data_IF_269829267565
#
_entry.id   IF_269829267565
#
_cell.length_a   1.000
_cell.length_b   1.000
_cell.length_c   1.000
_cell.angle_alpha   90.00
_cell.angle_beta   90.00
_cell.angle_gamma   90.00
#
_symmetry.space_group_name_H-M   'P 1'
#
loop_
_entity.id
_entity.type
_entity.pdbx_description
1 polymer ?
#
# COMPACT_ATOMS: atom_id res chain seq x y z
N UNK A 1 46.31 -19.15 -29.94
CA UNK A 1 46.48 -20.40 -29.25
C UNK A 1 45.25 -20.03 -28.16
N UNK A 2 43.49 -20.04 -28.33
CA UNK A 2 42.82 -19.93 -27.02
C UNK A 2 41.95 -20.63 -27.21
N UNK A 3 41.66 -21.83 -25.79
CA UNK A 3 40.81 -22.65 -25.71
C UNK A 3 39.28 -22.48 -25.40
N UNK A 4 38.50 -22.96 -26.15
CA UNK A 4 37.18 -22.82 -25.97
C UNK A 4 36.72 -23.96 -25.30
N UNK A 5 36.03 -23.92 -24.22
CA UNK A 5 35.43 -24.97 -23.20
C UNK A 5 33.74 -24.75 -23.65
N UNK A 6 33.24 -25.49 -24.09
CA UNK A 6 31.32 -26.00 -24.47
C UNK A 6 31.26 -26.73 -22.88
N UNK A 7 30.18 -26.34 -22.72
CA UNK A 7 29.44 -27.07 -21.61
C UNK A 7 28.14 -27.67 -22.15
N UNK A 8 27.53 -28.98 -22.54
CA UNK A 8 26.45 -29.23 -23.25
C UNK A 8 25.63 -29.92 -21.72
N UNK A 9 24.64 -29.60 -21.33
CA UNK A 9 24.13 -31.12 -20.28
C UNK A 9 22.87 -30.73 -20.85
N UNK A 10 22.11 -32.05 -20.97
CA UNK A 10 20.89 -32.66 -21.88
C UNK A 10 19.80 -32.53 -20.75
N UNK A 11 18.73 -32.65 -20.80
CA UNK A 11 17.09 -32.51 -20.02
C UNK A 11 16.81 -34.30 -19.74
N UNK A 12 16.43 -34.50 -18.51
CA UNK A 12 15.61 -35.51 -18.15
C UNK A 12 16.36 -36.50 -17.42
N UNK A 13 16.12 -36.62 -15.97
CA UNK A 13 15.72 -37.42 -15.45
C UNK A 13 15.12 -36.95 -13.60
N UNK A 14 13.90 -37.44 -13.10
CA UNK A 14 14.07 -37.63 -12.14
C UNK A 14 12.00 -37.98 -11.86
N UNK A 15 11.17 -39.30 -11.61
CA UNK A 15 10.16 -39.42 -11.47
C UNK A 15 9.97 -39.51 -9.80
N UNK A 16 8.56 -39.30 -9.58
CA UNK A 16 8.23 -39.64 -8.40
C UNK A 16 8.63 -40.87 -7.63
N UNK A 17 8.15 -40.92 -6.30
CA UNK A 17 6.69 -41.75 -5.92
C UNK A 17 5.95 -40.98 -5.03
N UNK A 18 4.35 -40.88 -4.95
CA UNK A 18 3.87 -41.10 -4.25
C UNK A 18 4.04 -41.00 -2.51
N UNK A 19 3.06 -40.16 -2.06
CA UNK A 19 2.53 -40.10 -0.68
C UNK A 19 1.44 -39.36 -0.49
N UNK A 20 0.55 -40.91 -0.15
CA UNK A 20 -0.64 -41.00 0.41
C UNK A 20 -1.12 -40.07 1.52
N UNK A 21 -2.19 -39.55 1.41
CA UNK A 21 -2.52 -39.42 3.11
C UNK A 21 -4.08 -40.38 3.46
N UNK A 22 -4.00 -41.37 4.20
CA UNK A 22 -5.55 -42.08 4.27
C UNK A 22 -6.60 -41.32 4.67
N UNK A 23 -7.50 -41.92 4.31
CA UNK A 23 -8.99 -41.76 4.71
C UNK A 23 -8.62 -42.35 5.87
N UNK A 24 -9.17 -41.68 6.98
CA UNK A 24 -9.63 -42.37 8.15
C UNK A 24 -11.79 -42.49 8.22
N UNK A 25 -11.91 -43.53 7.62
CA UNK A 25 -13.70 -43.61 7.68
C UNK A 25 -13.24 -44.93 8.84
N UNK A 26 -14.59 -44.55 9.47
CA UNK A 26 -15.37 -45.74 9.98
C UNK A 26 -16.69 -45.27 10.07
N UNK A 27 -17.51 -45.91 9.00
CA UNK A 27 -18.61 -46.50 8.75
C UNK A 27 -20.05 -46.05 9.54
N UNK A 28 -21.17 -45.84 9.01
CA UNK A 28 -22.09 -45.98 8.66
C UNK A 28 -23.34 -45.45 7.02
N UNK A 29 -22.62 -46.01 6.04
CA UNK A 29 -23.88 -47.16 5.81
C UNK A 29 -25.48 -46.13 5.65
N UNK A 30 -25.51 -45.87 4.01
CA UNK A 30 -27.51 -46.47 3.71
C UNK A 30 -27.48 -45.60 2.03
N UNK A 31 -26.83 -46.55 1.05
CA UNK A 31 -27.53 -47.45 0.80
C UNK A 31 -28.68 -46.21 -0.56
N UNK A 32 -28.69 -46.37 -1.60
CA UNK A 32 -30.02 -46.22 -2.86
C UNK A 32 -29.55 -45.00 -3.39
N UNK A 33 -29.59 -45.50 -4.99
CA UNK A 33 -30.18 -45.86 -5.99
C UNK A 33 -31.02 -44.19 -6.05
N UNK A 34 -31.04 -44.00 -7.18
CA UNK A 34 -30.62 -44.53 -8.88
C UNK A 34 -31.39 -42.85 -9.53
N UNK A 35 -31.18 -42.60 -10.65
CA UNK A 35 -31.94 -41.39 -11.90
C UNK A 35 -33.26 -40.33 -11.50
N UNK A 36 -32.98 -39.43 -11.64
CA UNK A 36 -33.58 -38.43 -12.39
C UNK A 36 -33.01 -37.49 -13.18
N UNK A 37 -33.18 -37.13 -14.23
CA UNK A 37 -32.87 -36.39 -15.17
C UNK A 37 -34.45 -35.29 -15.28
N UNK A 38 -35.16 -34.79 -14.85
CA UNK A 38 -36.18 -33.75 -15.10
C UNK A 38 -36.35 -33.24 -13.92
N UNK A 39 -35.69 -31.59 -13.76
CA UNK A 39 -36.85 -30.39 -12.70
C UNK A 39 -36.59 -29.38 -13.84
N UNK A 40 -37.99 -29.10 -14.36
CA UNK A 40 -37.89 -27.84 -15.29
C UNK A 40 -38.11 -26.74 -14.61
N UNK A 41 -37.72 -25.52 -14.79
CA UNK A 41 -37.71 -23.91 -14.16
C UNK A 41 -38.97 -23.76 -14.15
N UNK A 42 -39.84 -23.72 -12.38
CA UNK A 42 -40.83 -23.09 -11.87
C UNK A 42 -40.59 -21.89 -11.59
N UNK A 43 -40.98 -21.07 -12.23
CA UNK A 43 -41.22 -19.82 -12.06
C UNK A 43 -42.14 -19.16 -11.34
N UNK A 44 -41.91 -18.43 -10.20
CA UNK A 44 -42.74 -18.26 -9.30
C UNK A 44 -42.96 -16.78 -9.70
N UNK A 45 -44.48 -16.15 -10.41
CA UNK A 45 -45.16 -15.10 -10.34
C UNK A 45 -45.09 -14.31 -9.69
N UNK A 46 -44.33 -13.02 -9.90
CA UNK A 46 -44.51 -11.66 -8.88
C UNK A 46 -45.62 -12.10 -8.28
N UNK A 47 -44.97 -11.55 -6.26
CA UNK A 47 -45.81 -11.00 -5.56
C UNK A 47 -44.90 -9.16 -5.47
N UNK A 48 -45.81 -8.00 -5.60
CA UNK A 48 -45.13 -6.99 -5.41
C UNK A 48 -45.72 -6.59 -4.13
N UNK A 49 -44.71 -6.31 -3.09
CA UNK A 49 -44.79 -5.86 -1.76
C UNK A 49 -43.81 -6.15 -1.39
N UNK A 50 -42.72 -5.70 -0.99
CA UNK A 50 -41.29 -5.55 -0.63
C UNK A 50 -40.30 -5.30 -1.46
N UNK A 51 -40.10 -4.01 -1.88
CA UNK A 51 -38.81 -3.69 -2.45
C UNK A 51 -38.09 -3.08 -1.57
N UNK A 52 -37.36 -4.17 -0.90
CA UNK A 52 -36.64 -3.90 0.34
C UNK A 52 -35.04 -4.13 -0.71
N UNK A 53 -34.95 -2.18 -1.44
CA UNK A 53 -33.54 -2.43 -2.25
C UNK A 53 -32.38 -3.61 -1.52
N UNK A 54 -31.88 -4.26 -1.88
CA UNK A 54 -30.85 -4.85 -1.45
C UNK A 54 -29.49 -3.58 -2.23
N UNK A 55 -28.94 -2.91 -1.19
CA UNK A 55 -28.14 -2.02 -1.51
C UNK A 55 -26.92 -2.99 -1.46
N UNK A 56 -26.83 -3.75 -2.19
CA UNK A 56 -25.41 -4.59 -2.12
C UNK A 56 -24.84 -4.43 -2.81
N UNK A 57 -23.88 -3.92 -3.32
CA UNK A 57 -22.50 -3.72 -4.01
C UNK A 57 -21.97 -2.44 -4.96
N UNK A 58 -21.79 -1.43 -3.74
CA UNK A 58 -20.89 -0.15 -3.95
C UNK A 58 -19.82 -0.54 -3.28
N UNK A 59 -18.98 -1.55 -3.31
CA UNK A 59 -17.80 -1.21 -3.14
C UNK A 59 -16.63 -1.22 -3.70
N UNK A 60 -16.91 -0.82 -4.97
CA UNK A 60 -15.88 0.03 -5.89
C UNK A 60 -16.00 1.11 -5.11
N UNK A 61 -15.19 1.72 -4.12
CA UNK A 61 -15.09 2.77 -3.57
C UNK A 61 -14.27 3.94 -4.46
N UNK A 62 -14.76 4.50 -5.38
CA UNK A 62 -13.97 5.74 -5.44
C UNK A 62 -13.09 5.85 -4.83
N UNK A 63 -11.77 5.58 -6.08
CA UNK A 63 -10.80 5.76 -5.51
C UNK A 63 -10.37 7.05 -5.43
N UNK A 64 -10.34 7.82 -4.06
CA UNK A 64 -9.51 9.19 -4.32
C UNK A 64 -8.24 8.76 -4.74
N UNK A 65 -8.23 8.93 -5.76
CA UNK A 65 -6.60 8.98 -6.54
C UNK A 65 -5.72 10.53 -5.79
N UNK A 66 -6.08 11.34 -5.16
CA UNK A 66 -5.95 12.67 -4.91
C UNK A 66 -6.11 12.98 -2.97
N UNK A 67 -5.58 13.11 -2.06
CA UNK A 67 -5.95 13.48 -0.77
C UNK A 67 -5.16 14.50 -0.15
N UNK A 68 -5.92 15.25 0.72
CA UNK A 68 -5.22 16.09 1.46
C UNK A 68 -5.05 15.38 2.89
N UNK A 69 -3.52 15.00 3.31
CA UNK A 69 -3.24 14.15 4.29
C UNK A 69 -2.54 15.38 5.52
N UNK A 70 -2.04 14.59 6.23
CA UNK A 70 -1.78 15.52 7.55
C UNK A 70 -0.43 15.01 8.01
N UNK A 71 0.78 15.04 8.59
CA UNK A 71 1.77 14.75 9.00
C UNK A 71 1.22 14.48 10.83
N UNK A 72 1.14 13.67 11.53
CA UNK A 72 0.92 14.52 12.98
C UNK A 72 2.13 13.63 13.67
N UNK A 73 2.14 13.63 14.97
CA UNK A 73 3.23 13.61 15.86
C UNK A 73 3.25 11.70 15.84
N UNK A 74 2.25 10.73 15.45
CA UNK A 74 2.39 9.43 15.47
C UNK A 74 2.54 8.79 14.53
N UNK A 75 2.96 9.27 13.20
CA UNK A 75 3.41 9.41 11.94
C UNK A 75 5.50 9.71 12.07
N UNK A 76 5.71 10.27 13.11
CA UNK A 76 6.90 9.91 13.01
C UNK A 76 7.89 8.70 13.26
N UNK A 77 8.73 8.41 12.94
CA UNK A 77 9.21 6.82 13.12
C UNK A 77 9.68 6.83 15.32
N UNK A 78 9.80 6.14 15.59
CA UNK A 78 9.81 5.83 16.93
C UNK A 78 11.43 6.31 17.19
N UNK A 79 11.52 7.11 18.54
CA UNK A 79 12.95 7.16 18.91
C UNK A 79 13.46 8.44 18.08
N UNK A 80 12.34 9.27 17.35
CA UNK A 80 13.73 10.16 16.63
C UNK A 80 13.38 11.61 17.83
N UNK A 81 14.13 12.37 17.91
CA UNK A 81 14.07 13.60 18.81
C UNK A 81 13.07 14.58 17.77
N UNK A 82 11.59 14.31 17.78
CA UNK A 82 11.34 15.66 17.29
C UNK A 82 9.75 15.72 17.51
N UNK A 83 9.67 16.65 18.01
CA UNK A 83 8.15 17.16 17.89
C UNK A 83 7.48 17.82 16.74
N UNK A 84 5.86 17.37 16.95
CA UNK A 84 5.46 18.56 15.48
C UNK A 84 4.57 19.41 17.21
N UNK A 85 4.85 20.23 16.34
CA UNK A 85 4.38 21.83 17.19
C UNK A 85 2.83 22.38 16.12
N UNK A 86 2.52 21.66 14.69
CA UNK A 86 1.53 21.78 13.84
C UNK A 86 1.38 20.96 13.11
N UNK A 87 0.59 20.37 12.58
CA UNK A 87 0.14 19.27 11.54
C UNK A 87 0.75 19.86 10.51
N UNK A 88 1.44 18.82 9.62
CA UNK A 88 2.26 19.18 8.16
C UNK A 88 1.05 19.04 7.07
N UNK A 89 0.41 19.97 6.57
CA UNK A 89 -0.29 19.67 5.42
C UNK A 89 0.75 18.86 4.25
N UNK A 90 -0.07 17.20 3.35
CA UNK A 90 0.44 16.81 2.96
C UNK A 90 -0.60 16.83 1.43
N UNK A 91 -0.55 17.00 0.34
CA UNK A 91 -1.27 16.73 -0.79
C UNK A 91 -0.98 15.34 -1.69
N UNK A 92 -1.03 14.62 -1.54
CA UNK A 92 -1.06 13.06 -2.82
C UNK A 92 -1.80 13.63 -3.71
N UNK A 93 -0.67 13.53 -4.96
CA UNK A 93 -1.47 13.04 -6.70
C UNK A 93 -0.85 11.88 -6.94
N UNK A 94 -1.46 11.69 -7.90
CA UNK A 94 -1.21 10.21 -8.65
C UNK A 94 -0.41 11.32 -9.62
N UNK A 95 0.19 10.96 -10.45
CA UNK A 95 0.54 11.32 -11.42
C UNK A 95 0.75 9.99 -12.33
N UNK A 96 0.78 8.53 -12.47
CA UNK A 96 0.94 7.67 -13.31
C UNK A 96 -0.01 6.70 -12.85
N UNK A 97 0.03 5.51 -13.79
CA UNK A 97 -0.77 4.35 -13.20
C UNK A 97 -0.53 3.62 -11.87
N UNK A 98 1.07 3.82 -11.52
CA UNK A 98 1.48 3.46 -10.17
C UNK A 98 2.75 4.04 -9.29
N UNK A 99 2.18 5.88 -9.88
CA UNK A 99 2.87 6.65 -9.40
C UNK A 99 2.02 8.03 -8.80
N UNK A 100 2.49 7.78 -7.43
CA UNK A 100 2.05 9.24 -6.64
C UNK A 100 3.25 9.79 -6.38
N UNK A 101 2.76 10.96 -5.79
CA UNK A 101 3.62 12.20 -5.46
C UNK A 101 3.22 12.96 -4.35
N UNK A 102 3.70 12.78 -2.90
CA UNK A 102 3.57 13.41 -2.01
C UNK A 102 4.22 14.99 -1.71
N UNK A 103 3.44 15.91 -1.43
CA UNK A 103 3.78 17.01 -1.57
C UNK A 103 3.58 18.16 -0.24
N UNK A 104 4.56 19.01 0.13
CA UNK A 104 4.53 19.81 1.07
C UNK A 104 4.69 21.05 0.41
N UNK A 105 3.05 22.06 -0.11
CA UNK A 105 3.77 22.77 -1.07
C UNK A 105 4.40 24.27 -0.27
N UNK A 106 4.33 24.24 1.57
CA UNK A 106 4.71 25.71 1.93
C UNK A 106 6.44 25.32 1.79
N UNK A 107 7.13 24.60 2.29
CA UNK A 107 8.42 23.85 1.99
C UNK A 107 8.91 23.47 0.57
N UNK A 108 8.14 23.70 -0.16
CA UNK A 108 8.65 23.28 -1.79
C UNK A 108 9.23 21.88 -1.65
N UNK A 109 8.83 20.76 -0.90
CA UNK A 109 9.25 19.12 -0.68
C UNK A 109 8.51 18.44 -1.50
N UNK A 110 8.92 17.56 -2.82
CA UNK A 110 8.22 16.20 -3.19
C UNK A 110 8.65 15.39 -3.35
N UNK A 111 8.21 14.19 -2.71
CA UNK A 111 8.69 13.37 -3.24
C UNK A 111 7.59 11.78 -4.13
N UNK A 112 8.10 11.04 -4.64
CA UNK A 112 7.31 9.76 -5.55
C UNK A 112 7.54 8.59 -4.83
N UNK A 113 6.44 7.77 -4.97
CA UNK A 113 5.85 6.55 -4.61
C UNK A 113 5.39 5.66 -5.47
N UNK A 114 5.06 4.49 -5.05
CA UNK A 114 4.46 3.21 -5.76
C UNK A 114 3.44 3.68 -5.82
N UNK A 115 2.84 3.69 -3.90
CA UNK A 115 1.53 3.80 -3.63
C UNK A 115 1.54 5.03 -2.95
N UNK A 116 0.23 5.63 -2.29
CA UNK A 116 -0.11 6.64 -1.62
C UNK A 116 0.88 6.67 -0.18
N UNK A 117 0.60 5.78 -0.20
CA UNK A 117 1.04 5.58 1.79
C UNK A 117 2.92 5.59 2.00
N UNK A 118 3.18 5.25 0.51
CA UNK A 118 4.94 5.03 0.25
C UNK A 118 5.52 5.94 0.23
N UNK A 119 5.14 7.02 -0.79
CA UNK A 119 5.15 8.63 -0.93
C UNK A 119 4.67 9.45 0.51
N UNK A 120 3.59 8.93 1.10
CA UNK A 120 3.62 9.63 2.64
C UNK A 120 4.41 9.53 3.40
N UNK A 121 4.95 8.33 3.47
CA UNK A 121 6.01 7.96 4.62
C UNK A 121 7.49 8.17 4.15
N UNK A 122 7.94 8.13 2.87
CA UNK A 122 8.58 8.73 2.04
C UNK A 122 8.82 10.20 2.32
N UNK A 123 7.75 11.26 2.42
CA UNK A 123 7.66 12.86 2.85
C UNK A 123 7.83 13.00 3.93
N UNK A 124 7.58 11.64 5.01
CA UNK A 124 8.02 12.14 6.67
C UNK A 124 9.57 12.18 6.32
N UNK A 125 10.09 11.26 6.49
CA UNK A 125 11.66 10.93 6.13
C UNK A 125 12.66 12.04 5.20
N UNK A 126 11.81 12.26 4.49
CA UNK A 126 13.04 13.51 3.58
C UNK A 126 12.63 14.77 4.06
N UNK A 127 11.45 15.26 4.80
CA UNK A 127 11.12 16.57 6.02
C UNK A 127 12.41 16.48 6.99
N UNK A 128 12.37 15.00 7.94
CA UNK A 128 13.10 14.83 8.45
C UNK A 128 14.57 15.25 8.39
N UNK A 129 15.38 14.86 7.26
CA UNK A 129 16.19 15.10 7.08
C UNK A 129 16.92 16.06 6.53
N UNK A 130 16.01 16.78 5.80
CA UNK A 130 15.75 18.05 5.18
C UNK A 130 16.36 19.13 5.90
N UNK A 131 15.18 18.78 7.21
CA UNK A 131 15.26 19.63 8.59
C UNK A 131 16.77 19.58 9.09
N UNK A 132 17.12 18.55 9.61
CA UNK A 132 18.32 18.27 10.14
C UNK A 132 19.65 19.02 9.35
N UNK A 133 19.47 18.90 8.10
CA UNK A 133 20.41 19.29 6.82
C UNK A 133 20.93 20.48 7.00
N UNK A 134 19.61 21.53 7.09
CA UNK A 134 19.14 22.77 6.92
C UNK A 134 19.75 23.47 8.10
N UNK A 135 19.24 23.01 9.47
CA UNK A 135 19.67 23.38 10.47
C UNK A 135 20.62 23.33 10.92
N UNK A 136 21.61 22.32 10.21
CA UNK A 136 23.04 22.43 10.16
C UNK A 136 23.79 22.79 9.91
N UNK A 137 23.21 23.32 8.62
CA UNK A 137 24.18 23.91 7.72
C UNK A 137 23.28 25.56 7.43
N UNK A 138 22.56 25.88 8.26
CA UNK A 138 21.92 27.20 8.81
C UNK A 138 22.60 28.76 8.38
N UNK A 139 23.78 28.76 8.81
CA UNK A 139 24.87 30.15 8.23
C UNK A 139 25.31 29.87 6.89
N UNK A 140 25.36 28.88 6.19
CA UNK A 140 25.85 28.94 5.20
C UNK A 140 24.96 28.61 3.79
N UNK A 141 23.42 28.92 4.21
CA UNK A 141 22.58 28.48 3.59
C UNK A 141 21.94 29.72 2.45
N UNK A 142 21.93 29.42 1.27
CA UNK A 142 21.31 30.51 0.44
C UNK A 142 19.32 30.82 1.02
N UNK A 143 19.19 31.79 0.41
CA UNK A 143 17.97 32.36 0.46
C UNK A 143 16.38 31.80 0.54
N UNK A 144 16.82 30.49 -0.70
CA UNK A 144 15.42 29.34 -0.51
C UNK A 144 15.85 28.07 0.47
N UNK A 145 16.57 28.07 1.26
CA UNK A 145 16.52 27.33 1.61
C UNK A 145 16.61 27.56 3.22
N UNK A 146 16.63 29.01 3.37
CA UNK A 146 16.93 29.44 4.38
C UNK A 146 15.40 29.70 4.71
N UNK A 147 14.39 30.13 3.65
CA UNK A 147 12.92 29.90 3.60
C UNK A 147 12.40 28.44 4.11
N UNK A 148 13.00 27.22 3.45
CA UNK A 148 12.27 26.09 3.47
C UNK A 148 12.77 25.75 4.94
N UNK A 149 13.56 25.94 5.75
CA UNK A 149 14.22 25.92 7.45
C UNK A 149 13.03 26.98 8.20
N UNK A 150 12.68 28.10 7.93
CA UNK A 150 11.96 28.72 8.70
C UNK A 150 10.52 28.59 8.34
N UNK A 151 9.93 27.59 7.65
CA UNK A 151 8.79 26.85 7.30
C UNK A 151 8.70 25.65 7.97
N UNK A 152 9.87 24.62 8.27
CA UNK A 152 9.64 23.23 8.94
C UNK A 152 10.14 23.87 9.96
N UNK A 153 10.55 24.96 10.94
CA UNK A 153 10.66 25.04 11.97
C UNK A 153 9.52 25.84 12.86
N UNK A 154 8.67 26.02 11.80
CA UNK A 154 7.26 26.43 12.19
C UNK A 154 6.27 25.04 12.70
N UNK A 155 7.19 24.35 12.02
CA UNK A 155 5.63 22.65 12.67
C UNK A 155 6.71 21.83 13.25
N UNK A 156 8.08 22.01 13.25
CA UNK A 156 8.71 20.67 13.72
C UNK A 156 10.05 21.44 14.79
N UNK A 157 9.41 20.45 15.81
CA UNK A 157 11.14 21.10 17.07
C UNK A 157 11.98 20.15 17.00
N UNK A 158 13.35 19.92 17.11
CA UNK A 158 13.95 19.29 17.89
C UNK A 158 13.97 19.24 19.17
N UNK A 159 13.78 18.04 20.01
CA UNK A 159 13.55 18.20 21.44
C UNK A 159 15.11 17.37 21.70
N UNK A 160 15.81 17.97 22.67
CA UNK A 160 16.97 17.62 22.89
C UNK A 160 16.23 16.98 24.43
N UNK A 161 16.40 15.89 24.08
CA UNK A 161 16.11 14.58 25.55
C UNK A 161 17.66 14.69 26.20
#
# INVERSE_FOLDING_TARGET
>A
MGALMNFNISPDAWSSPEQSWTLIDPCASLQGTFFDTDQMFAVPKANSSNLHVIQGLSWFSEFEDQGEWKIEQEDLPEGEPYAIIRDIPVKITRDGVLDFTATFEDANISIGGIHQRDAFQALVYEILDLFDYLAANSNTLGPEPQRQLAVLSEHIVKING
#
